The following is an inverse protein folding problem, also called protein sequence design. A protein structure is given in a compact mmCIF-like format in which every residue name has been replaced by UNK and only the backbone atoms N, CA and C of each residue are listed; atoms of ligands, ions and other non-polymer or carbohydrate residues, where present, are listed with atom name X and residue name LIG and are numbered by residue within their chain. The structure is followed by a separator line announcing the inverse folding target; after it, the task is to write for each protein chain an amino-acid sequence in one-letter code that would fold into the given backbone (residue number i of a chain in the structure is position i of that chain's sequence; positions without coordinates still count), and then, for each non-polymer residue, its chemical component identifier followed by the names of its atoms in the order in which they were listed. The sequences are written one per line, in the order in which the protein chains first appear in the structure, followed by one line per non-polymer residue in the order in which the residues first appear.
data_IF_827984806999
#
_entry.id   IF_827984806999
#
_cell.length_a   1.000
_cell.length_b   1.000
_cell.length_c   1.000
_cell.angle_alpha   90.00
_cell.angle_beta   90.00
_cell.angle_gamma   90.00
#
_symmetry.space_group_name_H-M   'P 1'
#
loop_
_entity.id
_entity.type
_entity.pdbx_description
1 polymer ?
#
# COMPACT_ATOMS: atom_id res chain seq x y z
N UNK A 1 -15.14 90.22 -7.09
CA UNK A 1 -16.12 89.50 -6.13
C UNK A 1 -16.19 88.36 -6.72
N UNK A 2 -15.70 87.17 -5.12
CA UNK A 2 -14.94 86.01 -5.86
C UNK A 2 -15.75 84.80 -5.30
N UNK A 3 -16.04 84.58 -6.13
CA UNK A 3 -17.13 82.82 -5.57
C UNK A 3 -16.08 81.89 -5.64
N UNK A 4 -16.12 81.24 -4.37
CA UNK A 4 -15.48 79.76 -4.56
C UNK A 4 -16.35 78.90 -4.45
N UNK A 5 -16.48 77.93 -5.32
CA UNK A 5 -17.34 76.48 -5.14
C UNK A 5 -16.55 75.29 -4.97
N UNK A 6 -16.98 74.66 -3.90
CA UNK A 6 -16.36 73.42 -3.43
C UNK A 6 -17.36 71.96 -4.02
N UNK A 7 -15.89 71.38 -4.73
CA UNK A 7 -16.74 70.34 -5.39
C UNK A 7 -16.50 69.29 -4.01
N UNK A 8 -17.41 68.59 -3.80
CA UNK A 8 -17.01 67.22 -3.03
C UNK A 8 -16.89 66.15 -4.31
N UNK A 9 -15.62 65.79 -3.55
CA UNK A 9 -14.99 63.90 -4.43
C UNK A 9 -15.98 62.84 -3.39
N UNK A 10 -16.77 62.23 -3.99
CA UNK A 10 -17.77 61.01 -3.69
C UNK A 10 -16.52 59.67 -4.06
N UNK A 11 -15.84 59.18 -2.75
CA UNK A 11 -14.94 58.34 -2.49
C UNK A 11 -16.11 57.15 -2.78
N UNK A 12 -15.89 56.27 -3.82
CA UNK A 12 -16.43 55.13 -4.23
C UNK A 12 -15.30 54.20 -3.69
N UNK A 13 -15.15 53.50 -2.43
CA UNK A 13 -14.64 52.26 -2.15
C UNK A 13 -15.23 51.25 -2.99
N UNK A 14 -14.22 50.70 -3.53
CA UNK A 14 -14.66 49.35 -4.35
C UNK A 14 -13.79 48.33 -2.97
N UNK A 15 -15.09 47.44 -2.64
CA UNK A 15 -14.80 46.13 -2.20
C UNK A 15 -14.37 44.70 -3.46
N UNK A 16 -12.97 45.17 -3.53
CA UNK A 16 -12.45 44.09 -4.24
C UNK A 16 -12.91 42.45 -3.79
N UNK A 17 -13.35 41.79 -3.69
CA UNK A 17 -13.52 40.31 -2.68
C UNK A 17 -12.51 39.64 -3.23
N UNK A 18 -11.53 39.13 -2.80
CA UNK A 18 -10.54 38.50 -2.86
C UNK A 18 -10.94 37.24 -2.70
N UNK A 19 -11.24 36.58 -4.22
CA UNK A 19 -11.59 35.13 -4.34
C UNK A 19 -10.43 34.54 -3.89
N UNK A 20 -10.35 34.25 -2.67
CA UNK A 20 -8.64 33.27 -2.52
C UNK A 20 -8.72 31.91 -3.43
N UNK A 21 -8.03 32.34 -5.15
CA UNK A 21 -7.50 30.79 -5.32
C UNK A 21 -6.84 29.79 -4.13
N UNK A 22 -7.36 28.69 -4.16
CA UNK A 22 -6.64 27.13 -4.15
C UNK A 22 -5.50 27.51 -3.86
N UNK A 23 -4.47 27.78 -2.78
CA UNK A 23 -3.09 27.31 -2.34
C UNK A 23 -2.68 26.34 -3.14
N UNK A 24 -1.84 26.57 -4.22
CA UNK A 24 -1.06 25.40 -4.63
C UNK A 24 -0.27 24.76 -3.82
N UNK A 25 -0.97 23.55 -3.40
CA UNK A 25 0.31 23.06 -1.99
C UNK A 25 1.51 22.60 -2.86
N UNK A 26 2.50 23.07 -2.40
CA UNK A 26 4.04 23.17 -2.46
C UNK A 26 4.40 21.89 -1.61
N UNK A 27 4.01 21.35 -1.57
CA UNK A 27 4.01 19.83 -0.93
C UNK A 27 4.33 18.67 -2.03
N UNK A 28 5.63 18.19 -1.17
CA UNK A 28 5.27 16.35 -2.06
C UNK A 28 4.58 15.48 -1.03
N UNK A 29 3.33 14.89 -1.09
CA UNK A 29 3.36 13.75 0.09
C UNK A 29 4.00 12.99 0.05
N UNK A 30 4.54 12.29 0.90
CA UNK A 30 5.34 10.75 0.38
C UNK A 30 4.77 10.07 1.88
N UNK A 31 4.55 8.68 1.32
CA UNK A 31 3.55 7.52 1.81
C UNK A 31 4.67 6.38 2.06
N UNK A 32 4.98 6.47 3.40
CA UNK A 32 4.96 4.67 3.38
C UNK A 32 4.51 3.75 3.24
N UNK A 33 4.64 3.10 1.99
CA UNK A 33 3.37 2.04 1.53
C UNK A 33 4.52 0.39 1.66
N UNK A 34 3.40 -0.62 2.40
CA UNK A 34 3.54 -2.09 1.62
C UNK A 34 4.28 -2.45 0.70
N UNK A 35 4.98 -3.00 0.16
CA UNK A 35 5.39 -3.59 -0.74
C UNK A 35 4.64 -4.12 -2.16
N UNK A 36 3.74 -4.51 -1.74
CA UNK A 36 2.44 -5.03 -2.45
C UNK A 36 1.42 -4.21 -3.05
N UNK A 37 1.99 -2.75 -2.83
CA UNK A 37 1.09 -2.01 -3.20
C UNK A 37 1.74 -1.48 -4.61
N UNK A 38 3.09 -1.83 -4.58
CA UNK A 38 3.92 -0.88 -5.63
C UNK A 38 3.48 -0.41 -6.90
N UNK A 39 2.18 -1.57 -7.65
CA UNK A 39 1.90 -1.68 -8.67
C UNK A 39 0.80 -0.64 -8.83
N UNK A 40 0.00 -1.03 -7.76
CA UNK A 40 -1.89 -0.09 -7.44
C UNK A 40 -1.52 0.88 -7.06
N UNK A 41 -0.40 1.51 -6.11
CA UNK A 41 -0.42 2.86 -5.92
C UNK A 41 0.32 3.75 -6.82
N UNK A 42 1.04 2.91 -7.27
CA UNK A 42 1.29 3.99 -9.11
C UNK A 42 0.47 4.31 -9.55
N UNK A 43 -0.63 3.71 -9.33
CA UNK A 43 -2.01 3.89 -10.60
C UNK A 43 -2.64 4.94 -9.64
N UNK A 44 -3.15 4.78 -8.19
CA UNK A 44 -3.71 6.17 -7.25
C UNK A 44 -2.62 6.77 -7.36
N UNK A 45 -1.66 7.27 -7.02
CA UNK A 45 -0.38 8.27 -7.14
C UNK A 45 -0.75 9.39 -8.27
N UNK A 46 -0.94 8.54 -9.56
CA UNK A 46 -0.91 9.37 -11.01
C UNK A 46 -2.80 9.93 -11.00
N UNK A 47 -3.70 9.42 -10.46
CA UNK A 47 -5.13 9.60 -10.38
C UNK A 47 -5.34 10.38 -9.58
N UNK A 48 -4.24 10.32 -8.13
CA UNK A 48 -4.90 11.73 -7.22
C UNK A 48 -4.04 13.02 -7.74
N UNK A 49 -2.72 12.92 -8.47
CA UNK A 49 -2.06 14.22 -8.75
C UNK A 49 -3.00 14.90 -9.53
N UNK A 50 -3.68 13.95 -10.37
CA UNK A 50 -4.51 14.52 -11.76
C UNK A 50 -5.44 15.30 -10.92
N UNK A 51 -5.93 14.62 -9.73
CA UNK A 51 -7.31 15.36 -9.43
C UNK A 51 -6.96 16.53 -8.63
N UNK A 52 -5.67 16.41 -7.58
CA UNK A 52 -5.32 17.67 -6.68
C UNK A 52 -4.41 18.31 -6.85
N UNK A 53 -3.34 17.79 -8.44
CA UNK A 53 -2.01 18.59 -8.17
C UNK A 53 -1.21 18.05 -7.33
N UNK A 54 -1.54 17.63 -5.97
CA UNK A 54 -0.37 17.24 -5.42
C UNK A 54 0.51 15.94 -5.58
N UNK A 55 1.55 15.94 -5.75
CA UNK A 55 2.63 15.15 -6.30
C UNK A 55 2.59 13.67 -4.72
N UNK A 56 2.93 12.97 -5.20
CA UNK A 56 2.93 12.14 -4.15
C UNK A 56 4.20 10.37 -4.56
N UNK A 57 5.04 10.79 -3.26
CA UNK A 57 6.03 9.64 -3.58
C UNK A 57 6.18 8.78 -2.52
N UNK A 58 5.92 7.85 -3.49
CA UNK A 58 6.10 6.10 -2.38
C UNK A 58 7.01 5.73 -1.94
N UNK A 59 7.50 5.23 -0.79
CA UNK A 59 8.75 4.73 -0.42
C UNK A 59 8.00 2.97 0.11
N UNK A 60 8.77 1.80 -0.77
CA UNK A 60 7.96 1.16 -0.54
C UNK A 60 9.37 0.12 0.12
N UNK A 61 8.30 -0.80 1.01
CA UNK A 61 8.85 -2.00 2.14
C UNK A 61 8.34 -2.74 2.59
N UNK A 62 8.56 -3.83 3.33
CA UNK A 62 7.58 -4.78 4.07
C UNK A 62 7.36 -3.66 5.62
N UNK A 63 5.74 -4.17 5.95
CA UNK A 63 5.38 -3.78 6.66
C UNK A 63 5.93 -3.12 8.28
N UNK A 64 6.88 -4.44 8.56
CA UNK A 64 7.29 -3.98 9.84
C UNK A 64 8.53 -2.81 10.06
N UNK A 65 9.44 -3.05 8.14
CA UNK A 65 10.59 -1.94 8.64
C UNK A 65 10.06 -0.77 8.50
N UNK A 66 8.92 -0.63 7.38
CA UNK A 66 8.56 0.47 7.74
C UNK A 66 8.09 1.24 8.67
N UNK A 67 7.21 0.29 9.36
CA UNK A 67 6.82 0.79 10.75
C UNK A 67 7.91 1.77 11.53
N UNK A 68 9.09 0.40 11.70
CA UNK A 68 10.27 0.96 12.42
C UNK A 68 10.94 2.25 11.91
N UNK A 69 10.48 2.40 10.64
CA UNK A 69 11.31 3.66 10.64
C UNK A 69 9.76 4.78 10.95
N UNK A 70 9.07 4.56 10.84
CA UNK A 70 7.88 5.75 11.29
C UNK A 70 7.83 5.58 13.52
N UNK A 71 8.37 4.63 13.87
CA UNK A 71 8.84 4.76 15.22
C UNK A 71 10.15 5.54 15.20
N UNK A 72 10.89 5.12 14.18
CA UNK A 72 12.16 5.66 14.64
C UNK A 72 12.01 7.73 13.63
N UNK A 73 11.07 8.34 13.63
CA UNK A 73 10.63 9.51 13.22
C UNK A 73 11.33 9.50 11.82
N UNK A 74 11.17 8.36 10.83
CA UNK A 74 11.41 8.90 9.37
C UNK A 74 10.40 9.73 8.62
N UNK A 75 10.42 10.45 7.89
CA UNK A 75 9.55 11.67 7.91
C UNK A 75 8.68 11.45 6.40
N UNK A 76 7.77 10.71 6.84
CA UNK A 76 6.68 10.26 6.11
C UNK A 76 5.25 11.09 6.68
N UNK A 77 4.76 11.26 5.58
CA UNK A 77 3.24 11.79 5.72
C UNK A 77 2.00 10.80 6.61
N UNK A 78 2.38 9.83 5.59
CA UNK A 78 1.30 8.42 5.72
C UNK A 78 1.59 7.10 5.98
N UNK A 79 1.21 6.18 6.52
CA UNK A 79 1.69 5.14 6.29
C UNK A 79 0.18 4.09 5.61
N UNK A 80 0.63 3.18 4.73
CA UNK A 80 -0.46 2.21 4.01
C UNK A 80 0.07 0.93 4.40
N UNK A 81 -0.09 0.25 5.40
CA UNK A 81 0.40 -1.13 6.22
C UNK A 81 -0.69 -2.26 5.49
N UNK A 82 0.15 -3.20 5.12
CA UNK A 82 -0.40 -5.06 4.82
C UNK A 82 -1.06 -5.09 6.12
N UNK A 83 -1.63 -4.96 6.79
CA UNK A 83 -1.73 -4.91 8.10
C UNK A 83 -2.62 -4.25 8.77
N UNK A 84 -3.08 -4.61 10.20
CA UNK A 84 -4.16 -3.85 11.24
C UNK A 84 -3.33 -3.47 12.44
N UNK A 85 -2.27 -4.73 12.80
CA UNK A 85 -1.68 -4.51 14.04
C UNK A 85 -0.42 -3.01 14.01
N UNK A 86 0.66 -3.25 12.96
CA UNK A 86 1.21 -2.11 13.05
C UNK A 86 0.91 -0.55 13.05
N UNK A 87 -0.06 -0.74 12.35
CA UNK A 87 -0.83 0.89 12.26
C UNK A 87 -1.48 0.96 13.73
N UNK A 88 -2.11 -0.45 14.31
CA UNK A 88 -2.93 0.10 15.94
C UNK A 88 -1.25 0.44 16.69
N UNK A 89 -0.64 -0.65 16.60
CA UNK A 89 1.09 -0.55 17.56
C UNK A 89 1.34 1.17 17.15
N UNK A 90 1.18 1.64 16.46
CA UNK A 90 1.56 3.40 16.11
C UNK A 90 0.63 4.28 16.52
N UNK A 91 -0.54 3.92 16.46
CA UNK A 91 -1.22 4.50 17.23
C UNK A 91 -0.99 4.74 18.58
N UNK A 92 -1.09 3.42 19.19
CA UNK A 92 -1.22 3.39 20.46
C UNK A 92 0.80 4.31 21.63
N UNK A 93 1.41 4.16 20.18
CA UNK A 93 2.69 5.02 20.73
C UNK A 93 2.47 6.25 20.16
N UNK A 94 1.22 7.13 19.57
CA UNK A 94 0.96 8.27 19.12
C UNK A 94 1.86 8.80 18.23
N UNK A 95 2.51 7.90 17.35
CA UNK A 95 3.48 8.13 15.71
C UNK A 95 2.36 7.68 15.13
N UNK A 96 0.73 7.73 14.90
CA UNK A 96 0.25 7.66 14.00
C UNK A 96 -1.53 8.23 14.70
N UNK A 97 -1.99 9.38 13.92
CA UNK A 97 -3.18 10.00 14.34
C UNK A 97 -4.07 9.01 14.03
N UNK A 98 -4.80 9.24 15.89
CA UNK A 98 -5.66 7.40 15.79
C UNK A 98 -6.95 7.47 15.35
N UNK A 99 -7.61 9.19 14.45
CA UNK A 99 -8.50 9.45 14.04
C UNK A 99 -8.54 9.52 12.59
N UNK A 100 -7.39 8.92 12.07
CA UNK A 100 -7.17 8.80 10.64
C UNK A 100 -6.76 7.11 10.25
N UNK A 101 -7.20 6.43 11.27
CA UNK A 101 -7.16 4.82 11.19
C UNK A 101 -8.02 4.72 10.27
N UNK A 102 -7.92 4.05 8.49
CA UNK A 102 -8.91 3.14 7.86
C UNK A 102 -8.55 1.88 7.43
N UNK A 103 -9.27 1.06 7.35
CA UNK A 103 -9.12 -0.22 6.34
C UNK A 103 -9.59 0.13 5.13
N UNK A 104 -8.60 -0.16 3.68
CA UNK A 104 -8.49 0.37 2.75
C UNK A 104 -8.53 -1.06 1.95
N UNK A 105 -8.10 -1.78 2.29
CA UNK A 105 -8.33 -2.99 1.17
C UNK A 105 -8.21 -4.31 2.36
N UNK A 106 -8.76 -5.78 1.24
CA UNK A 106 -8.37 -6.82 2.09
C UNK A 106 -7.26 -7.50 0.57
N UNK A 107 -5.89 -7.47 1.31
CA UNK A 107 -5.41 -8.29 0.47
C UNK A 107 -5.65 -9.89 0.27
N UNK A 108 -4.67 -10.39 -1.18
CA UNK A 108 -5.18 -11.91 -1.84
C UNK A 108 -3.98 -12.15 -2.28
N UNK A 109 -3.63 -13.35 -0.78
CA UNK A 109 -2.22 -14.42 -1.32
C UNK A 109 -2.84 -15.21 -2.59
N UNK A 110 -1.54 -15.63 -2.93
CA UNK A 110 -1.77 -16.64 -4.12
C UNK A 110 -0.68 -17.61 -4.32
N UNK A 111 -0.28 -18.38 -4.86
CA UNK A 111 1.41 -19.27 -4.96
C UNK A 111 1.38 -18.51 -6.65
N UNK A 112 2.41 -17.96 -7.55
CA UNK A 112 2.67 -17.90 -8.61
C UNK A 112 3.64 -19.08 -9.12
N UNK A 113 3.75 -18.67 -10.47
CA UNK A 113 4.86 -19.85 -10.93
C UNK A 113 5.18 -19.53 -11.71
N UNK A 114 6.10 -18.58 -12.49
CA UNK A 114 6.57 -18.05 -13.65
C UNK A 114 6.36 -18.92 -14.87
N UNK A 115 5.87 -18.13 -16.13
CA UNK A 115 6.29 -19.08 -17.03
C UNK A 115 7.26 -20.03 -17.53
N UNK A 116 7.09 -21.20 -17.96
CA UNK A 116 8.25 -21.91 -17.74
C UNK A 116 9.32 -22.99 -16.59
N UNK A 117 7.77 -22.51 -15.32
CA UNK A 117 8.48 -23.00 -13.99
C UNK A 117 7.63 -24.95 -14.18
N UNK A 118 7.64 -25.16 -13.24
CA UNK A 118 6.81 -26.33 -12.89
C UNK A 118 6.01 -26.44 -12.94
N UNK A 119 5.03 -28.09 -13.14
CA UNK A 119 3.31 -27.98 -13.06
C UNK A 119 3.01 -28.33 -11.60
N UNK A 120 2.69 -27.28 -11.40
CA UNK A 120 2.08 -27.07 -9.81
C UNK A 120 0.51 -26.63 -9.96
N UNK A 121 -0.21 -27.77 -9.53
CA UNK A 121 -1.67 -27.42 -10.28
C UNK A 121 -2.41 -27.39 -8.56
N UNK A 122 -1.51 -27.85 -7.70
CA UNK A 122 -2.16 -27.91 -6.28
C UNK A 122 -0.90 -27.98 -5.07
N UNK A 123 -1.42 -27.19 -3.90
CA UNK A 123 -0.53 -27.35 -2.88
C UNK A 123 0.45 -28.43 -2.70
N UNK A 124 -0.32 -29.31 -2.71
CA UNK A 124 0.79 -30.84 -2.48
C UNK A 124 1.81 -30.55 -3.02
N UNK A 125 1.40 -30.18 -4.74
CA UNK A 125 2.45 -30.34 -5.67
C UNK A 125 4.11 -29.74 -5.23
N UNK A 126 4.50 -28.63 -4.25
CA UNK A 126 5.07 -28.09 -3.67
C UNK A 126 5.70 -29.25 -3.13
N UNK A 127 5.75 -30.01 -2.50
CA UNK A 127 6.61 -31.26 -1.92
C UNK A 127 7.37 -32.19 -2.98
N UNK A 128 6.89 -32.06 -4.51
CA UNK A 128 7.51 -32.66 -5.29
C UNK A 128 9.13 -32.62 -5.12
N UNK A 129 9.71 -33.48 -6.17
CA UNK A 129 11.34 -33.23 -6.62
C UNK A 129 11.46 -31.99 -7.33
N UNK A 130 10.62 -32.04 -8.36
CA UNK A 130 11.12 -30.78 -9.21
C UNK A 130 10.70 -29.27 -8.64
N UNK A 131 9.98 -29.12 -7.79
CA UNK A 131 10.17 -28.15 -6.59
C UNK A 131 11.49 -28.21 -5.94
N UNK A 132 12.34 -27.27 -6.28
CA UNK A 132 13.43 -26.85 -5.23
C UNK A 132 13.68 -26.08 -4.34
N UNK A 133 12.91 -24.58 -4.83
CA UNK A 133 12.97 -23.75 -4.01
C UNK A 133 11.60 -22.83 -3.88
N UNK A 134 11.01 -22.43 -2.76
CA UNK A 134 9.84 -21.90 -2.97
C UNK A 134 10.20 -20.35 -2.29
N UNK A 135 9.41 -19.13 -2.88
CA UNK A 135 10.10 -17.68 -2.12
C UNK A 135 8.99 -17.64 -1.64
N UNK A 136 9.32 -17.03 -0.14
CA UNK A 136 8.55 -15.45 0.52
C UNK A 136 8.74 -15.12 1.11
N UNK A 137 7.89 -13.82 1.57
CA UNK A 137 8.08 -13.03 2.21
C UNK A 137 8.56 -13.35 3.56
N UNK A 138 9.49 -12.82 4.26
CA UNK A 138 9.79 -13.19 5.87
C UNK A 138 8.44 -13.10 6.46
N UNK A 139 8.02 -13.96 7.49
CA UNK A 139 6.90 -13.96 8.41
C UNK A 139 6.79 -12.88 9.07
N UNK A 140 7.80 -12.45 9.85
CA UNK A 140 8.22 -11.45 10.98
C UNK A 140 7.77 -9.96 10.35
N UNK A 141 8.58 -10.20 9.53
CA UNK A 141 8.41 -8.36 8.06
C UNK A 141 7.25 -8.19 7.50
N UNK A 142 6.54 -9.01 6.83
CA UNK A 142 5.26 -8.97 6.24
C UNK A 142 4.38 -9.60 6.11
N UNK A 143 3.35 -9.08 6.52
CA UNK A 143 2.05 -10.48 6.55
C UNK A 143 1.40 -11.38 5.45
N UNK A 144 1.90 -11.23 4.50
CA UNK A 144 1.91 -12.12 3.48
C UNK A 144 2.71 -13.44 3.92
N UNK A 145 4.07 -13.19 4.40
CA UNK A 145 4.83 -14.04 4.82
C UNK A 145 3.99 -15.28 5.71
N UNK A 146 3.85 -14.46 7.00
CA UNK A 146 2.89 -14.17 8.19
C UNK A 146 1.53 -15.53 7.16
N UNK A 147 0.63 -15.13 6.41
CA UNK A 147 -0.61 -15.66 5.72
C UNK A 147 0.29 -17.07 5.34
N UNK A 148 1.14 -16.90 4.61
CA UNK A 148 1.62 -17.88 3.85
C UNK A 148 2.33 -19.24 4.80
N UNK A 149 2.65 -19.04 5.94
CA UNK A 149 3.46 -20.14 6.99
C UNK A 149 1.63 -20.76 7.72
N UNK A 150 0.63 -19.74 7.79
CA UNK A 150 -0.57 -20.26 8.16
C UNK A 150 -0.96 -21.02 7.38
N UNK A 151 -1.21 -20.93 5.49
CA UNK A 151 -1.39 -22.10 4.52
C UNK A 151 -0.91 -23.04 4.67
N UNK A 152 0.60 -23.05 4.55
CA UNK A 152 1.09 -24.26 4.66
C UNK A 152 1.05 -25.50 5.83
N UNK A 153 0.95 -24.86 7.52
CA UNK A 153 0.14 -25.43 8.40
C UNK A 153 -0.51 -25.69 8.16
N UNK A 154 -1.65 -25.06 7.50
CA UNK A 154 -3.17 -25.83 7.96
C UNK A 154 -3.25 -26.65 6.51
N UNK A 155 -2.67 -26.53 5.41
CA UNK A 155 -2.81 -27.95 4.26
C UNK A 155 -1.94 -28.96 5.11
N UNK A 156 -0.90 -29.14 6.09
CA UNK A 156 0.10 -29.73 6.44
C UNK A 156 1.15 -29.70 5.42
N UNK A 157 1.84 -29.26 5.02
CA UNK A 157 2.73 -29.19 4.06
C UNK A 157 4.18 -28.41 4.61
N UNK A 158 3.61 -28.14 6.01
CA UNK A 158 5.13 -26.92 6.70
C UNK A 158 6.27 -28.27 6.40
N UNK A 159 5.96 -29.15 7.15
CA UNK A 159 7.32 -29.59 7.41
C UNK A 159 8.04 -30.57 5.81
N UNK A 160 7.35 -30.56 4.69
CA UNK A 160 7.59 -30.66 3.55
C UNK A 160 8.42 -29.70 2.59
N UNK A 161 7.40 -28.84 2.77
CA UNK A 161 8.16 -27.57 2.20
C UNK A 161 9.10 -26.67 2.56
N UNK A 162 9.30 -26.45 4.23
CA UNK A 162 9.93 -25.52 4.76
C UNK A 162 11.24 -25.02 4.55
N UNK A 163 11.86 -27.17 4.29
CA UNK A 163 13.26 -27.06 3.84
C UNK A 163 13.53 -26.52 2.37
N UNK A 164 12.54 -26.13 1.72
CA UNK A 164 12.83 -25.68 0.20
C UNK A 164 12.37 -24.24 0.10
N UNK A 165 12.27 -23.29 1.93
CA UNK A 165 11.80 -22.37 1.40
C UNK A 165 12.73 -20.63 1.55
N UNK A 166 12.83 -20.15 0.91
CA UNK A 166 13.56 -18.51 0.83
C UNK A 166 12.92 -17.42 0.93
N UNK A 167 13.33 -16.74 1.35
CA UNK A 167 13.31 -15.54 2.52
C UNK A 167 13.49 -14.21 1.57
N UNK A 168 12.63 -13.53 0.91
CA UNK A 168 12.47 -12.03 0.36
C UNK A 168 12.17 -11.34 1.93
N UNK A 169 12.44 -10.18 2.14
CA UNK A 169 12.56 -9.15 3.03
C UNK A 169 11.36 -8.47 2.56
N UNK A 170 10.47 -8.80 1.22
CA UNK A 170 8.61 -8.06 1.81
C UNK A 170 8.22 -9.19 0.44
N UNK A 171 7.23 -9.04 -0.08
CA UNK A 171 6.16 -9.98 -1.13
C UNK A 171 6.76 -9.39 -2.11
N UNK A 172 7.13 -8.68 -2.54
CA UNK A 172 7.76 -7.90 -3.95
C UNK A 172 8.85 -8.67 -4.29
N UNK A 173 10.14 -8.85 -3.23
CA UNK A 173 11.42 -9.31 -3.31
C UNK A 173 11.07 -11.00 -3.50
N UNK A 174 10.41 -11.39 -2.98
CA UNK A 174 9.65 -13.02 -3.10
C UNK A 174 9.32 -13.23 -4.56
N UNK A 175 8.23 -12.07 -4.78
CA UNK A 175 8.02 -12.62 -6.22
C UNK A 175 9.38 -12.52 -7.40
N UNK A 176 10.17 -11.48 -7.05
CA UNK A 176 11.23 -11.16 -7.64
C UNK A 176 12.26 -12.33 -8.01
N UNK A 177 12.54 -13.22 -6.40
CA UNK A 177 13.44 -14.43 -6.66
C UNK A 177 12.72 -15.44 -7.59
N UNK A 178 11.31 -15.81 -7.57
CA UNK A 178 10.58 -16.45 -8.94
C UNK A 178 10.90 -15.98 -10.22
N UNK A 179 10.61 -14.75 -10.67
CA UNK A 179 10.92 -14.18 -11.71
C UNK A 179 12.15 -14.52 -12.29
N UNK A 180 13.08 -13.55 -11.35
CA UNK A 180 14.54 -14.00 -11.77
C UNK A 180 14.94 -15.52 -11.86
N UNK A 181 14.00 -16.79 -11.82
CA UNK A 181 14.37 -18.43 -11.76
C UNK A 181 15.43 -19.16 -10.43
N UNK A 182 15.04 -17.77 -9.22
CA UNK A 182 15.85 -18.12 -8.49
C UNK A 182 15.07 -18.93 -7.58
N UNK A 183 14.10 -19.10 -7.27
CA UNK A 183 12.89 -19.98 -6.98
C UNK A 183 11.99 -20.07 -7.98
N UNK A 184 11.41 -21.61 -8.04
CA UNK A 184 10.23 -22.13 -8.67
C UNK A 184 8.86 -21.56 -8.98
N UNK A 185 8.31 -21.00 -7.82
CA UNK A 185 7.43 -20.54 -7.32
C UNK A 185 6.94 -19.28 -6.52
N UNK A 186 6.57 -18.77 -5.92
CA UNK A 186 6.15 -17.52 -4.90
C UNK A 186 5.06 -17.59 -4.78
N UNK A 187 4.82 -17.55 -2.97
CA UNK A 187 4.00 -17.01 -2.24
C UNK A 187 4.06 -15.35 -2.52
N UNK A 188 2.83 -14.90 -2.91
CA UNK A 188 2.68 -13.38 -3.03
C UNK A 188 1.07 -12.74 -2.74
N UNK A 189 1.50 -11.16 -3.39
CA UNK A 189 0.22 -10.34 -2.97
C UNK A 189 -0.45 -10.70 -4.75
N UNK A 190 -1.37 -11.41 -5.04
CA UNK A 190 -2.07 -11.07 -6.19
C UNK A 190 -2.05 -9.83 -7.21
N UNK A 191 -2.56 -8.21 -6.44
CA UNK A 191 -1.69 -7.41 -7.07
C UNK A 191 -0.67 -7.52 -7.69
N UNK A 192 0.56 -8.01 -7.45
CA UNK A 192 1.89 -7.90 -8.16
C UNK A 192 2.00 -8.76 -9.26
N UNK A 193 1.00 -9.80 -9.41
CA UNK A 193 1.22 -11.05 -10.15
C UNK A 193 -0.15 -11.05 -11.88
N UNK A 194 -0.76 -9.88 -10.87
CA UNK A 194 -2.56 -10.05 -12.19
C UNK A 194 -1.96 -9.81 -13.79
N UNK A 195 -0.99 -9.13 -13.96
CA UNK A 195 -0.84 -8.88 -15.38
C UNK A 195 0.62 -9.76 -15.80
N UNK A 196 1.14 -10.49 -14.86
CA UNK A 196 2.63 -11.01 -14.89
C UNK A 196 1.84 -12.34 -15.81
N UNK A 197 3.30 -12.69 -16.70
CA UNK A 197 2.72 -14.33 -17.26
C UNK A 197 3.21 -15.15 -16.35
N UNK A 198 2.63 -16.80 -16.46
CA UNK A 198 2.75 -18.37 -15.99
C UNK A 198 1.80 -18.56 -15.37
N UNK A 199 1.63 -18.91 -14.30
CA UNK A 199 -0.07 -19.69 -13.36
C UNK A 199 0.24 -19.18 -11.91
N UNK A 200 -1.37 -18.58 -12.00
CA UNK A 200 -1.66 -18.21 -10.67
C UNK A 200 -2.38 -19.18 -9.90
N UNK A 201 -2.39 -19.95 -9.15
CA UNK A 201 -2.88 -20.81 -7.85
C UNK A 201 -3.34 -19.80 -6.99
N UNK A 202 -4.52 -19.63 -6.96
CA UNK A 202 -5.95 -18.78 -5.64
C UNK A 202 -5.80 -19.71 -5.07
N UNK A 203 -5.57 -19.29 -3.91
CA UNK A 203 -5.50 -20.39 -2.75
C UNK A 203 -7.22 -19.98 -1.71
N UNK A 204 -7.56 -21.28 -0.56
CA UNK A 204 -8.59 -21.32 0.02
C UNK A 204 -8.27 -20.05 1.45
N UNK A 205 -9.58 -18.92 0.96
CA UNK A 205 -9.00 -17.55 2.06
C UNK A 205 -9.34 -18.29 3.32
N UNK A 206 -9.90 -19.94 3.48
CA UNK A 206 -9.90 -19.97 4.93
C UNK A 206 -8.87 -20.65 5.61
N UNK A 207 -7.55 -20.48 5.00
CA UNK A 207 -6.45 -21.33 5.05
C UNK A 207 -5.48 -19.85 5.86
N UNK A 208 -6.04 -19.04 5.85
CA UNK A 208 -5.40 -18.10 6.84
C UNK A 208 -6.29 -16.80 6.68
N UNK A 209 -5.77 -15.86 7.82
CA UNK A 209 -6.42 -14.56 8.71
C UNK A 209 -6.53 -13.81 7.75
N UNK A 210 -7.71 -13.06 6.77
CA UNK A 210 -7.99 -11.64 6.37
C UNK A 210 -6.26 -10.86 6.27
N UNK A 211 -6.17 -10.97 5.21
CA UNK A 211 -4.77 -9.83 4.97
C UNK A 211 -5.47 -8.39 4.90
N UNK A 212 -6.45 -7.96 6.28
CA UNK A 212 -7.04 -6.23 6.31
C UNK A 212 -5.53 -6.00 6.31
N UNK A 213 -5.53 -4.83 5.31
CA UNK A 213 -4.64 -3.39 4.71
C UNK A 213 -5.63 -2.30 5.73
N UNK A 214 -4.90 -1.41 6.81
CA UNK A 214 -4.84 -0.35 7.06
C UNK A 214 -4.00 0.69 6.84
N UNK A 215 -4.35 1.88 6.90
CA UNK A 215 -3.30 3.42 7.22
C UNK A 215 -3.75 3.99 8.42
N UNK A 216 -2.82 4.50 8.53
CA UNK A 216 -2.80 6.22 9.52
C UNK A 216 -1.68 7.55 8.47
N UNK A 217 -2.46 8.76 9.23
CA UNK A 217 -1.46 9.56 8.79
C UNK A 217 -0.35 9.97 9.98
N UNK A 218 0.61 9.96 9.59
CA UNK A 218 2.16 10.23 10.57
C UNK A 218 1.73 11.34 11.76
N UNK A 219 1.51 11.35 12.88
CA UNK A 219 1.48 12.97 13.55
C UNK A 219 2.29 13.40 13.65
N UNK A 220 3.72 13.53 13.29
CA UNK A 220 4.20 14.56 12.69
C UNK A 220 4.56 14.81 11.35
N UNK A 221 3.88 14.49 10.81
CA UNK A 221 3.54 14.83 9.06
C UNK A 221 3.59 16.51 9.35
N UNK A 222 4.49 17.16 8.02
CA UNK A 222 4.13 18.39 7.91
C UNK A 222 2.56 18.91 6.52
N UNK A 223 2.01 17.74 6.16
CA UNK A 223 1.39 17.71 4.99
C UNK A 223 0.11 16.99 5.53
N UNK A 224 -0.34 17.69 6.50
CA UNK A 224 -1.31 16.69 7.17
C UNK A 224 -2.85 16.85 6.62
N UNK A 225 -2.72 17.89 6.07
CA UNK A 225 -4.29 18.14 4.79
C UNK A 225 -4.09 17.51 3.75
N UNK A 226 -3.08 17.40 2.96
CA UNK A 226 -3.08 16.54 1.75
C UNK A 226 -2.95 15.14 2.32
N UNK A 227 -2.41 14.33 3.38
CA UNK A 227 -2.70 13.28 3.33
C UNK A 227 -4.28 12.81 3.95
N UNK A 228 -5.14 13.93 4.68
CA UNK A 228 -6.21 13.36 4.52
C UNK A 228 -7.22 13.44 3.40
N UNK A 229 -6.40 14.45 2.03
CA UNK A 229 -7.11 14.29 0.51
C UNK A 229 -6.61 13.08 0.34
N UNK A 230 -5.81 12.33 0.12
CA UNK A 230 -4.66 11.43 -0.14
C UNK A 230 -5.88 9.75 0.38
N UNK A 231 -5.69 9.95 1.57
CA UNK A 231 -6.72 9.11 2.46
C UNK A 231 -8.33 9.08 2.01
N UNK A 232 -8.61 9.99 2.10
CA UNK A 232 -10.08 10.28 1.53
C UNK A 232 -10.27 10.19 -0.11
N UNK A 233 -9.62 10.00 -0.97
CA UNK A 233 -9.46 9.65 -2.36
C UNK A 233 -9.04 7.99 -2.56
N UNK A 234 -8.33 7.71 -1.86
CA UNK A 234 -8.14 6.01 -1.54
C UNK A 234 -9.48 5.68 -1.23
N UNK A 235 -10.01 5.75 -0.13
CA UNK A 235 -11.45 5.23 0.17
C UNK A 235 -12.60 5.94 -0.67
N UNK A 236 -12.29 6.95 -1.43
CA UNK A 236 -13.61 6.75 -2.34
C UNK A 236 -13.98 6.55 -3.17
N UNK A 237 -15.06 6.23 -4.13
CA UNK A 237 -15.32 5.40 -5.49
C UNK A 237 -14.01 5.48 -6.50
N UNK A 238 -13.57 6.29 -6.52
CA UNK A 238 -12.53 6.52 -7.67
C UNK A 238 -10.95 5.40 -7.36
N UNK A 239 -10.21 5.55 -6.34
CA UNK A 239 -9.54 5.25 -5.21
C UNK A 239 -10.12 3.50 -5.12
N UNK A 240 -11.45 3.30 -4.76
CA UNK A 240 -11.63 1.46 -4.53
C UNK A 240 -11.88 0.89 -5.59
N UNK A 241 -12.24 1.37 -6.99
CA UNK A 241 -12.35 0.93 -8.32
C UNK A 241 -10.80 0.97 -8.57
N UNK A 242 -9.80 1.62 -8.60
CA UNK A 242 -8.29 1.22 -9.00
C UNK A 242 -7.57 -0.32 -8.14
N UNK A 243 -7.99 0.08 -6.65
CA UNK A 243 -7.73 -1.00 -5.73
C UNK A 243 -8.56 -2.24 -5.93
N UNK A 244 -9.74 -2.17 -6.37
CA UNK A 244 -10.56 -3.60 -7.15
C UNK A 244 -9.72 -4.33 -8.34
N UNK A 245 -9.95 -3.49 -9.40
CA UNK A 245 -9.01 -3.61 -10.93
C UNK A 245 -7.79 -4.27 -10.91
N UNK A 246 -6.71 -3.72 -9.67
CA UNK A 246 -5.72 -4.40 -9.08
C UNK A 246 -5.68 -5.09 -8.44
N UNK A 247 -7.03 -6.17 -7.73
CA UNK A 247 -6.85 -7.70 -7.53
C UNK A 247 -6.94 -7.60 -5.64
N UNK A 248 -7.84 -6.04 -5.58
CA UNK A 248 -7.99 -6.07 -3.99
C UNK A 248 -9.37 -6.60 -3.79
N UNK A 249 -9.53 -6.84 -2.63
CA UNK A 249 -11.23 -7.17 -2.42
C UNK A 249 -11.56 -5.71 -1.16
N UNK A 250 -12.48 -5.22 -1.36
CA UNK A 250 -12.73 -3.96 -0.82
C UNK A 250 -13.88 -4.93 0.36
N UNK A 251 -13.49 -3.48 1.94
CA UNK A 251 -14.49 -3.88 3.12
C UNK A 251 -15.51 -3.31 2.88
#
# INVERSE_FOLDING_TARGET
MRIRCTGWVLFVAALLGSCGAPRAADGKLTVAAAANLTEVFGEVGRAFQAKTGVEVVFAYGSTAQLATQIDKEAPFDLFAAADTEHVDSLIATRKLMSDTRAIYALGQLVLWIPEGGPAIHELKDLAGQDVRFIAIAQPELAPYGAATVEVLKGAGLWEAVAPKLVYGTSVSMAKQFAASGSANAAFTAYSLVLHDKGTVLKLDPHLYKPIEQAMGIVAASGHVEEARQFRAFLLGAEGRVILANCGYLLP
#
